data_IF_904653964641
#
_entry.id   IF_904653964641
#
_cell.length_a   1.000
_cell.length_b   1.000
_cell.length_c   1.000
_cell.angle_alpha   90.00
_cell.angle_beta   90.00
_cell.angle_gamma   90.00
#
_symmetry.space_group_name_H-M   'P 1'
#
loop_
_entity.id
_entity.type
_entity.pdbx_description
1 polymer ?
#
# COMPACT_ATOMS: atom_id res chain seq x y z
N UNK A 1 46.67 -4.29 6.89
CA UNK A 1 44.96 -5.79 7.27
C UNK A 1 44.03 -4.72 7.36
N UNK A 2 44.05 -3.66 8.33
CA UNK A 2 43.03 -2.69 8.49
C UNK A 2 42.11 -1.63 7.42
N UNK A 3 43.59 -0.93 6.70
CA UNK A 3 43.57 0.44 5.81
C UNK A 3 43.06 -0.71 4.42
N UNK A 4 43.51 -1.84 4.08
CA UNK A 4 42.98 -2.97 3.13
C UNK A 4 41.27 -3.36 3.44
N UNK A 5 41.08 -3.76 4.74
CA UNK A 5 39.58 -4.13 5.33
C UNK A 5 38.63 -2.96 5.24
N UNK A 6 38.90 -1.65 5.29
CA UNK A 6 38.42 -0.13 4.96
C UNK A 6 38.11 0.10 3.58
N UNK A 7 39.09 0.34 2.70
CA UNK A 7 38.88 0.10 1.62
C UNK A 7 37.83 -0.46 0.90
N UNK A 8 37.82 -1.78 0.99
CA UNK A 8 36.77 -2.87 0.94
C UNK A 8 35.72 -2.71 1.25
N UNK A 9 35.53 -2.33 2.53
CA UNK A 9 33.72 -1.96 2.67
C UNK A 9 33.57 -0.59 2.41
N UNK A 10 34.38 0.48 1.85
CA UNK A 10 33.46 1.42 0.97
C UNK A 10 33.44 1.13 -0.16
N UNK A 11 34.70 0.44 -1.01
CA UNK A 11 34.04 -0.50 -2.77
C UNK A 11 32.80 -0.80 -2.39
N UNK A 12 32.85 -1.84 -1.48
CA UNK A 12 31.11 -2.34 -1.32
C UNK A 12 30.18 -1.66 -1.07
N UNK A 13 30.49 -0.49 -0.17
CA UNK A 13 28.88 0.17 0.05
C UNK A 13 28.55 1.15 -1.50
N UNK A 14 29.76 1.66 -2.36
CA UNK A 14 29.79 2.32 -3.33
C UNK A 14 28.72 1.33 -4.38
N UNK A 15 29.54 -0.19 -4.02
CA UNK A 15 28.78 -0.87 -5.21
C UNK A 15 27.06 -0.78 -4.96
N UNK A 16 26.79 -1.05 -3.81
CA UNK A 16 25.26 -1.07 -3.09
C UNK A 16 24.61 -0.10 -3.26
N UNK A 17 24.96 1.45 -3.50
CA UNK A 17 24.74 2.69 -3.82
C UNK A 17 24.28 2.89 -4.73
N UNK A 18 25.58 2.61 -6.11
CA UNK A 18 25.10 2.48 -7.58
C UNK A 18 23.82 1.46 -8.15
N UNK A 19 23.83 -0.09 -7.46
CA UNK A 19 23.16 -0.34 -7.49
C UNK A 19 21.61 -0.32 -7.15
N UNK A 20 21.19 0.43 -6.28
CA UNK A 20 19.98 1.31 -5.25
C UNK A 20 19.83 2.57 -5.85
N UNK A 21 20.79 3.19 -6.44
CA UNK A 21 20.40 4.64 -7.27
C UNK A 21 19.24 4.80 -7.48
N UNK A 22 18.21 4.11 -8.12
CA UNK A 22 17.05 4.60 -8.56
C UNK A 22 16.29 4.48 -6.94
N UNK A 23 16.52 3.57 -6.48
CA UNK A 23 15.40 4.11 -4.66
C UNK A 23 16.02 4.92 -4.06
N UNK A 24 17.18 5.96 -4.17
CA UNK A 24 17.34 6.66 -3.40
C UNK A 24 17.20 7.87 -4.28
N UNK A 25 16.96 7.81 -5.59
CA UNK A 25 16.55 8.97 -6.44
C UNK A 25 15.21 9.33 -5.92
N UNK A 26 14.55 7.70 -5.92
CA UNK A 26 12.86 7.97 -5.64
C UNK A 26 12.37 8.36 -4.47
N UNK A 27 13.67 8.36 -3.59
CA UNK A 27 13.81 8.88 -2.09
C UNK A 27 13.44 10.35 -2.08
N UNK A 28 14.82 10.59 -2.56
CA UNK A 28 15.25 12.23 -2.93
C UNK A 28 14.13 13.19 -3.55
N UNK A 29 13.04 12.44 -4.21
CA UNK A 29 12.16 13.25 -5.02
C UNK A 29 10.49 13.09 -4.25
N UNK A 30 10.41 12.32 -3.41
CA UNK A 30 10.01 12.19 -2.41
C UNK A 30 9.92 13.43 -1.84
N UNK A 31 11.17 13.32 -1.46
CA UNK A 31 11.63 14.37 -0.27
C UNK A 31 11.17 15.99 -0.86
N UNK A 32 12.10 16.08 -2.13
CA UNK A 32 11.88 17.32 -3.01
C UNK A 32 10.39 18.12 -3.19
N UNK A 33 9.56 16.98 -3.43
CA UNK A 33 8.02 16.88 -3.78
C UNK A 33 7.42 17.61 -2.69
N UNK A 34 7.47 17.21 -1.84
CA UNK A 34 6.79 17.50 -0.47
C UNK A 34 7.76 18.51 0.40
N UNK A 35 8.93 19.08 -0.31
CA UNK A 35 9.51 20.22 0.91
C UNK A 35 9.92 19.60 2.37
N UNK A 36 10.44 18.55 2.41
CA UNK A 36 10.62 17.49 4.06
C UNK A 36 11.85 17.74 3.70
N UNK A 37 12.51 17.95 5.35
CA UNK A 37 14.12 18.57 5.57
C UNK A 37 14.71 17.32 5.04
N UNK A 38 16.07 17.48 4.25
CA UNK A 38 16.90 16.53 3.56
C UNK A 38 17.44 15.69 5.33
N UNK A 39 17.05 15.66 6.25
CA UNK A 39 17.27 14.42 7.13
C UNK A 39 16.55 13.79 7.47
N UNK A 40 15.39 13.59 6.92
CA UNK A 40 14.50 12.62 6.64
C UNK A 40 14.68 11.79 5.58
N UNK A 41 15.94 11.93 5.02
CA UNK A 41 16.50 10.91 3.17
C UNK A 41 16.25 9.40 4.47
N UNK A 42 16.74 8.85 5.57
CA UNK A 42 17.09 7.62 5.89
C UNK A 42 15.78 7.38 6.79
N UNK A 43 14.53 8.06 6.21
CA UNK A 43 13.16 7.37 7.22
C UNK A 43 12.69 6.43 6.05
N UNK A 44 11.64 5.38 5.99
CA UNK A 44 11.15 4.44 5.20
C UNK A 44 10.15 5.33 4.61
N UNK A 45 9.58 5.00 3.51
CA UNK A 45 8.74 5.67 2.78
C UNK A 45 7.46 5.81 3.31
N UNK A 46 7.11 4.47 4.16
CA UNK A 46 6.00 4.74 5.76
C UNK A 46 6.00 5.89 6.34
N UNK A 47 7.11 6.07 7.07
CA UNK A 47 7.60 7.66 7.83
C UNK A 47 7.55 8.37 7.01
N UNK A 48 7.48 8.93 5.91
CA UNK A 48 7.40 9.58 5.20
C UNK A 48 5.94 9.87 4.59
N UNK A 49 5.38 9.27 4.54
CA UNK A 49 3.71 9.14 4.35
C UNK A 49 3.13 9.60 5.65
N UNK A 50 3.52 9.06 6.31
CA UNK A 50 2.55 9.74 8.09
C UNK A 50 3.36 10.95 7.91
N UNK A 51 4.76 11.17 8.18
CA UNK A 51 5.10 12.73 8.37
C UNK A 51 4.18 13.82 6.87
N UNK A 52 4.12 13.19 6.08
CA UNK A 52 3.35 14.15 4.84
C UNK A 52 1.51 14.33 5.13
N UNK A 53 1.43 13.29 5.82
CA UNK A 53 -0.11 13.09 5.97
C UNK A 53 -0.48 13.48 7.71
N UNK A 54 0.57 14.07 8.28
CA UNK A 54 0.45 15.05 9.87
C UNK A 54 -0.26 13.64 10.32
N UNK A 55 -0.30 12.21 10.66
CA UNK A 55 -0.36 11.33 10.97
C UNK A 55 0.51 10.97 12.74
N UNK A 56 -0.94 11.08 13.20
CA UNK A 56 -0.05 10.67 14.94
C UNK A 56 -0.09 9.68 15.20
N UNK A 57 0.43 8.43 16.06
CA UNK A 57 0.39 6.99 16.75
C UNK A 57 -0.86 7.23 17.39
N UNK A 58 -2.02 6.63 17.45
CA UNK A 58 -2.68 6.73 18.55
C UNK A 58 -3.15 4.89 18.86
N UNK A 59 -2.89 4.88 20.34
CA UNK A 59 -3.35 3.39 20.69
C UNK A 59 -4.96 3.13 20.22
N UNK A 60 -5.40 2.09 19.59
CA UNK A 60 -6.14 0.79 19.79
C UNK A 60 -6.24 -0.09 19.46
N UNK A 61 -7.19 -0.71 19.75
CA UNK A 61 -7.04 -2.55 19.57
C UNK A 61 -8.56 -3.04 18.59
N UNK A 62 -8.74 -2.30 18.27
CA UNK A 62 -9.42 -2.71 16.89
C UNK A 62 -9.58 -3.11 15.62
N UNK A 63 -8.21 -3.54 15.84
CA UNK A 63 -7.45 -4.10 14.27
C UNK A 63 -7.97 -4.88 13.72
N UNK A 64 -8.88 -5.81 14.67
CA UNK A 64 -9.55 -6.79 14.01
C UNK A 64 -11.13 -7.03 13.52
N UNK A 65 -12.01 -5.43 13.81
CA UNK A 65 -13.05 -5.30 13.30
C UNK A 65 -13.33 -4.98 12.24
N UNK A 66 -14.52 -5.36 11.63
CA UNK A 66 -14.93 -5.58 10.13
C UNK A 66 -15.83 -4.52 10.26
N UNK A 67 -16.26 -3.76 9.47
CA UNK A 67 -17.47 -3.01 8.77
C UNK A 67 -17.59 -3.21 7.21
N UNK A 68 -18.80 -4.03 7.34
CA UNK A 68 -19.69 -4.38 6.37
C UNK A 68 -20.36 -3.00 5.66
N UNK A 69 -19.97 -2.00 4.16
CA UNK A 69 -20.68 -1.30 3.61
C UNK A 69 -22.30 -1.84 3.02
N UNK A 70 -22.56 -1.23 3.39
CA UNK A 70 -24.18 -1.51 2.77
C UNK A 70 -24.51 -1.29 1.37
N UNK A 71 -23.44 -1.45 0.35
CA UNK A 71 -23.33 -1.63 -0.80
C UNK A 71 -22.66 -2.60 -1.29
N UNK A 72 -22.05 -3.61 -0.07
CA UNK A 72 -21.46 -4.93 -0.13
C UNK A 72 -22.60 -5.75 -0.46
N UNK A 73 -22.97 -6.69 -1.02
CA UNK A 73 -23.94 -8.05 -1.03
C UNK A 73 -23.11 -9.07 -0.72
N UNK A 74 -23.36 -9.28 0.59
CA UNK A 74 -22.85 -10.65 1.64
C UNK A 74 -23.68 -11.84 1.48
N UNK A 75 -24.69 -12.12 0.91
CA UNK A 75 -25.94 -12.75 1.56
C UNK A 75 -25.42 -14.17 0.63
N UNK A 76 -24.88 -14.27 0.02
CA UNK A 76 -24.38 -15.78 -0.41
C UNK A 76 -22.76 -16.50 0.10
N UNK A 77 -22.29 -14.84 0.90
CA UNK A 77 -21.16 -15.18 1.49
C UNK A 77 -20.67 -14.82 3.19
N UNK A 78 -22.51 -15.50 4.20
CA UNK A 78 -21.93 -15.46 5.27
C UNK A 78 -21.20 -16.21 5.83
N UNK A 79 -20.48 -17.10 5.40
CA UNK A 79 -19.63 -17.78 5.81
C UNK A 79 -18.13 -17.41 5.83
N UNK A 80 -18.27 -16.47 5.28
CA UNK A 80 -16.73 -15.49 4.68
C UNK A 80 -17.01 -14.32 6.00
N UNK A 81 -18.03 -13.79 5.72
CA UNK A 81 -18.00 -12.68 7.30
C UNK A 81 -17.94 -13.46 8.77
N UNK A 82 -18.53 -14.39 8.65
CA UNK A 82 -18.67 -15.42 10.05
C UNK A 82 -17.31 -15.71 10.33
N UNK A 83 -16.56 -16.30 9.34
CA UNK A 83 -14.98 -16.75 9.17
C UNK A 83 -14.32 -15.17 10.21
N UNK A 84 -14.16 -14.40 9.44
CA UNK A 84 -13.93 -12.67 9.75
C UNK A 84 -14.23 -12.37 11.34
N UNK A 85 -15.40 -12.79 11.56
CA UNK A 85 -16.49 -12.37 13.06
C UNK A 85 -15.59 -13.32 14.08
N UNK A 86 -14.93 -14.49 13.32
CA UNK A 86 -14.55 -15.89 14.78
C UNK A 86 -13.86 -15.07 15.07
N UNK A 87 -13.46 -14.68 16.95
CA UNK A 87 -12.48 -14.71 17.50
C UNK A 87 -10.86 -15.87 17.27
N UNK A 88 -11.27 -17.52 17.04
CA UNK A 88 -9.83 -18.25 17.16
C UNK A 88 -9.23 -17.66 15.44
N UNK A 89 -10.24 -16.40 14.62
CA UNK A 89 -9.45 -16.25 13.41
C UNK A 89 -8.83 -14.55 13.63
N UNK A 90 -8.48 -14.56 14.19
CA UNK A 90 -8.20 -12.54 14.19
C UNK A 90 -6.80 -12.80 15.00
N UNK A 91 -5.99 -13.31 13.76
CA UNK A 91 -4.59 -13.66 13.22
C UNK A 91 -4.34 -13.35 11.84
N UNK A 92 -3.06 -12.65 11.48
CA UNK A 92 -2.47 -12.43 10.37
C UNK A 92 -2.37 -13.23 9.72
N UNK A 93 -2.24 -14.56 9.92
CA UNK A 93 -1.45 -16.27 9.36
C UNK A 93 -2.67 -16.52 9.40
N UNK A 94 -3.72 -16.47 9.61
CA UNK A 94 -5.09 -17.70 9.11
C UNK A 94 -5.58 -16.85 8.18
N UNK A 95 -5.93 -18.08 7.07
CA UNK A 95 -6.41 -17.96 5.72
C UNK A 95 -7.28 -18.92 5.83
N UNK A 96 -8.71 -18.48 4.64
CA UNK A 96 -9.94 -19.10 4.62
C UNK A 96 -9.63 -19.68 3.06
N UNK A 97 -9.71 -20.19 2.55
CA UNK A 97 -9.75 -21.03 1.32
C UNK A 97 -11.22 -21.80 1.02
N UNK A 98 -11.99 -20.96 -0.06
CA UNK A 98 -13.04 -20.83 -0.24
C UNK A 98 -12.91 -21.18 -2.07
N UNK A 99 -13.38 -22.02 -2.85
CA UNK A 99 -13.64 -22.09 -4.18
C UNK A 99 -14.99 -21.25 -4.40
N UNK A 100 -14.81 -20.32 -5.57
CA UNK A 100 -15.89 -19.50 -6.45
C UNK A 100 -15.83 -19.58 -7.63
N UNK A 101 -16.37 -19.66 -8.50
CA UNK A 101 -16.22 -19.23 -9.54
C UNK A 101 -15.36 -20.28 -10.63
N UNK A 102 -15.13 -21.05 -9.88
CA UNK A 102 -14.34 -22.69 -10.42
C UNK A 102 -13.01 -21.96 -10.21
N UNK A 103 -12.47 -20.85 -8.88
CA UNK A 103 -11.23 -20.21 -8.63
C UNK A 103 -11.26 -20.36 -6.83
N UNK A 104 -10.08 -21.03 -6.74
CA UNK A 104 -9.77 -20.76 -5.19
C UNK A 104 -9.52 -19.64 -4.66
N UNK A 105 -10.08 -19.44 -3.58
CA UNK A 105 -9.84 -17.55 -3.23
C UNK A 105 -9.64 -18.07 -1.90
N UNK A 106 -8.17 -17.06 -1.33
CA UNK A 106 -7.51 -17.12 -0.18
C UNK A 106 -7.98 -15.72 0.34
N UNK A 107 -8.73 -15.84 1.33
CA UNK A 107 -9.07 -14.82 2.41
C UNK A 107 -8.54 -14.46 3.44
N UNK A 108 -8.14 -13.23 3.83
CA UNK A 108 -6.93 -13.41 5.29
C UNK A 108 -6.90 -11.76 5.64
N UNK A 109 -6.48 -11.21 6.73
CA UNK A 109 -6.40 -9.99 7.08
C UNK A 109 -5.63 -9.22 6.15
N UNK A 110 -4.81 -9.94 5.85
CA UNK A 110 -3.78 -9.11 4.63
C UNK A 110 -4.91 -8.63 3.28
N UNK A 111 -5.62 -9.34 2.49
CA UNK A 111 -6.31 -9.37 1.20
C UNK A 111 -7.07 -10.16 0.58
N UNK A 112 -7.67 -10.39 -0.10
CA UNK A 112 -8.06 -11.67 -0.60
C UNK A 112 -7.65 -11.52 -2.21
N UNK A 113 -7.00 -13.37 -2.50
CA UNK A 113 -5.94 -13.39 -3.85
C UNK A 113 -7.13 -14.51 -4.04
N UNK A 114 -7.15 -14.78 -5.42
CA UNK A 114 -7.39 -15.83 -5.98
C UNK A 114 -7.20 -15.83 -7.67
N UNK A 115 -7.04 -17.13 -8.02
CA UNK A 115 -5.95 -16.82 -9.73
C UNK A 115 -6.51 -18.60 -10.13
N UNK A 116 -6.27 -18.86 -11.20
CA UNK A 116 -6.39 -20.23 -11.54
C UNK A 116 -5.00 -20.38 -11.78
N UNK A 117 -4.54 -21.92 -11.22
CA UNK A 117 -3.24 -22.13 -11.38
C UNK A 117 -2.44 -21.96 -12.72
N UNK A 118 -3.18 -22.66 -13.96
CA UNK A 118 -2.77 -22.80 -15.17
C UNK A 118 -4.31 -22.09 -15.88
N UNK A 119 -4.33 -21.34 -16.59
CA UNK A 119 -5.26 -21.15 -18.15
C UNK A 119 -4.58 -20.66 -19.17
N UNK A 120 -4.97 -21.41 -20.17
CA UNK A 120 -4.55 -21.00 -21.50
C UNK A 120 -5.36 -20.87 -22.33
N UNK A 121 -5.96 -19.85 -23.24
CA UNK A 121 -7.15 -20.06 -24.18
C UNK A 121 -6.70 -19.20 -25.31
N UNK A 122 -8.16 -19.34 -26.49
CA UNK A 122 -7.48 -18.41 -27.45
C UNK A 122 -8.61 -17.67 -27.64
N UNK A 123 -8.69 -16.13 -28.06
CA UNK A 123 -9.82 -15.23 -28.01
C UNK A 123 -9.33 -13.90 -27.70
N UNK A 124 -10.49 -13.15 -27.62
CA UNK A 124 -10.75 -11.44 -27.57
C UNK A 124 -10.65 -11.60 -25.55
N UNK A 125 -9.33 -11.22 -24.97
CA UNK A 125 -9.13 -11.43 -23.80
C UNK A 125 -9.05 -9.22 -23.07
N UNK A 126 -9.96 -9.16 -22.37
CA UNK A 126 -10.36 -7.89 -21.73
C UNK A 126 -9.48 -7.64 -20.08
N UNK A 127 -8.69 -6.50 -20.69
CA UNK A 127 -8.18 -6.34 -19.19
C UNK A 127 -8.75 -4.85 -18.57
N UNK A 128 -9.25 -5.02 -17.16
CA UNK A 128 -10.21 -3.82 -16.64
C UNK A 128 -9.18 -3.35 -15.58
N UNK A 129 -8.47 -2.51 -15.46
CA UNK A 129 -8.40 -2.21 -14.02
C UNK A 129 -8.60 -0.74 -13.38
N UNK A 130 -8.85 -0.70 -12.14
CA UNK A 130 -9.39 0.34 -11.36
C UNK A 130 -8.23 1.68 -10.83
N UNK A 131 -8.25 2.43 -11.50
CA UNK A 131 -7.41 3.60 -11.41
C UNK A 131 -7.35 3.55 -9.61
N UNK A 132 -6.12 3.60 -9.22
CA UNK A 132 -5.66 3.65 -7.94
C UNK A 132 -7.11 2.98 -6.67
N UNK A 133 -7.06 1.77 -6.85
CA UNK A 133 -8.06 0.89 -6.32
C UNK A 133 -7.77 1.34 -4.88
N UNK A 134 -7.45 1.00 -4.18
CA UNK A 134 -7.27 1.24 -2.41
C UNK A 134 -7.15 2.51 -2.44
N UNK A 135 -6.53 3.76 -2.76
CA UNK A 135 -7.11 5.40 -2.57
C UNK A 135 -7.91 5.56 -2.46
N UNK A 136 -8.86 5.14 -3.58
CA UNK A 136 -10.17 5.28 -4.23
C UNK A 136 -11.33 5.10 -3.16
N UNK A 137 -11.31 3.48 -2.65
CA UNK A 137 -12.22 3.29 -1.50
C UNK A 137 -11.51 3.62 -0.15
N UNK A 138 -10.62 3.65 -0.04
CA UNK A 138 -10.18 4.48 1.11
C UNK A 138 -10.92 5.98 1.22
N UNK A 139 -11.33 6.95 0.26
CA UNK A 139 -11.69 8.10 0.08
C UNK A 139 -13.16 8.08 -0.06
N UNK A 140 -13.53 7.07 -0.77
CA UNK A 140 -15.03 7.19 -1.01
C UNK A 140 -15.93 6.30 0.27
N UNK A 141 -14.99 5.40 0.93
CA UNK A 141 -15.86 4.63 2.26
C UNK A 141 -15.71 5.33 3.94
N UNK A 142 -14.36 6.37 3.98
CA UNK A 142 -13.78 6.59 4.49
C UNK A 142 -12.90 5.57 5.34
N UNK A 143 -12.34 4.95 4.92
CA UNK A 143 -11.15 3.90 5.36
C UNK A 143 -9.85 4.57 5.54
N UNK A 144 -9.68 5.57 5.60
CA UNK A 144 -8.29 6.48 5.74
C UNK A 144 -8.03 6.09 7.62
N UNK A 145 -6.63 5.70 7.41
CA UNK A 145 -6.30 5.40 9.11
C UNK A 145 -6.90 6.38 10.12
N UNK A 146 -7.46 6.61 11.01
CA UNK A 146 -7.59 7.20 12.55
C UNK A 146 -6.09 8.43 12.98
N UNK A 147 -5.15 7.43 12.60
CA UNK A 147 -4.28 8.50 12.84
C UNK A 147 -3.68 9.31 12.01
N UNK A 148 -4.24 9.60 10.76
CA UNK A 148 -4.24 11.00 10.17
C UNK A 148 -5.34 12.05 10.13
N UNK A 149 -4.51 13.11 10.82
CA UNK A 149 -5.35 14.31 11.09
C UNK A 149 -6.16 14.91 10.12
N UNK A 150 -5.89 15.09 8.81
CA UNK A 150 -6.00 15.98 7.94
C UNK A 150 -6.52 14.73 6.35
N UNK A 151 -7.60 14.20 6.39
CA UNK A 151 -8.30 13.09 5.18
C UNK A 151 -8.13 13.88 3.79
N UNK A 152 -8.66 14.84 4.04
CA UNK A 152 -8.96 15.83 2.83
C UNK A 152 -7.12 16.15 2.20
N UNK A 153 -6.23 16.15 2.95
CA UNK A 153 -4.90 15.86 2.62
C UNK A 153 -4.85 14.66 1.27
N UNK A 154 -5.16 13.50 2.24
CA UNK A 154 -5.22 12.42 1.15
C UNK A 154 -5.48 12.28 0.09
N UNK A 155 -7.01 12.93 -0.52
CA UNK A 155 -7.87 13.36 -0.96
C UNK A 155 -7.22 14.30 -2.10
N UNK A 156 -6.73 15.40 -1.38
CA UNK A 156 -5.57 16.14 -2.34
C UNK A 156 -4.58 15.91 -3.23
N UNK A 157 -3.72 14.74 -2.17
CA UNK A 157 -2.84 14.44 -3.32
C UNK A 157 -3.06 12.82 -4.38
N UNK A 158 -4.17 12.82 -3.48
CA UNK A 158 -5.23 11.39 -4.61
C UNK A 158 -5.31 12.31 -6.33
N UNK A 159 -5.71 13.61 -5.99
CA UNK A 159 -6.73 14.23 -7.01
C UNK A 159 -5.13 15.13 -7.81
N UNK A 160 -4.06 15.02 -7.38
CA UNK A 160 -2.89 15.55 -8.11
C UNK A 160 -2.60 14.23 -8.89
N UNK A 161 -2.00 13.51 -8.19
CA UNK A 161 -1.89 12.30 -9.03
C UNK A 161 -2.24 11.82 -10.02
N UNK A 162 -3.79 11.84 -9.88
CA UNK A 162 -4.90 11.85 -11.25
C UNK A 162 -4.79 12.51 -12.46
N UNK A 163 -4.24 13.86 -11.91
CA UNK A 163 -4.37 14.92 -12.81
C UNK A 163 -2.97 14.64 -13.50
N UNK A 164 -1.71 14.67 -13.36
CA UNK A 164 -0.67 14.32 -13.14
C UNK A 164 -0.19 12.99 -14.13
N UNK A 165 -1.17 11.99 -13.90
CA UNK A 165 -1.31 10.73 -14.77
C UNK A 165 -2.00 10.91 -15.84
N UNK A 166 -3.39 11.80 -16.12
CA UNK A 166 -3.77 12.31 -17.36
C UNK A 166 -2.89 12.59 -18.26
N UNK A 167 -2.42 13.70 -18.44
CA UNK A 167 -1.39 14.53 -18.37
C UNK A 167 0.05 14.05 -18.79
N UNK A 168 0.32 12.37 -18.58
CA UNK A 168 1.31 11.73 -18.80
C UNK A 168 2.64 11.35 -17.96
N UNK A 169 2.43 12.79 -16.86
CA UNK A 169 3.45 13.04 -16.33
C UNK A 169 4.16 11.63 -15.47
N UNK A 170 4.42 10.77 -15.73
CA UNK A 170 4.54 9.63 -14.86
C UNK A 170 5.99 9.66 -14.24
N UNK A 171 7.04 10.78 -14.19
CA UNK A 171 7.90 10.70 -13.14
C UNK A 171 7.54 11.45 -12.13
N UNK A 172 6.32 12.91 -12.04
CA UNK A 172 6.10 13.71 -11.09
C UNK A 172 5.08 13.39 -10.68
N UNK A 173 3.97 12.56 -10.83
CA UNK A 173 3.19 11.87 -10.25
C UNK A 173 3.94 10.82 -9.20
N UNK A 174 4.72 9.98 -9.74
CA UNK A 174 5.43 8.73 -8.61
C UNK A 174 5.52 8.96 -7.01
N UNK A 175 6.06 10.40 -6.74
CA UNK A 175 6.00 10.57 -5.14
C UNK A 175 4.41 10.73 -4.76
N UNK A 176 3.92 10.67 -5.24
CA UNK A 176 2.37 11.17 -4.64
C UNK A 176 1.67 9.73 -4.80
N UNK A 177 1.99 8.63 -5.95
CA UNK A 177 1.60 7.45 -5.49
C UNK A 177 2.80 6.63 -4.20
N UNK A 178 3.58 7.02 -3.82
CA UNK A 178 4.36 6.40 -2.85
C UNK A 178 3.45 6.91 -2.02
N UNK A 179 3.15 8.28 -1.61
CA UNK A 179 2.41 8.24 -0.31
C UNK A 179 0.97 7.60 -0.33
N UNK A 180 0.31 7.79 -1.27
CA UNK A 180 -1.46 6.84 -0.87
C UNK A 180 -1.04 5.61 -0.86
N UNK A 181 0.16 4.68 -1.84
CA UNK A 181 0.32 3.42 -1.32
C UNK A 181 1.06 3.04 -0.31
N UNK A 182 1.94 3.54 0.45
CA UNK A 182 2.09 3.37 1.73
C UNK A 182 1.14 3.99 2.92
N UNK A 183 0.20 4.39 2.49
CA UNK A 183 -0.78 4.47 3.69
C UNK A 183 -1.70 3.30 3.47
N UNK A 184 -1.69 2.38 2.78
CA UNK A 184 -2.07 0.91 2.83
C UNK A 184 -1.54 0.03 2.98
N UNK A 185 -1.57 -0.01 4.12
CA UNK A 185 -1.14 -1.70 5.25
C UNK A 185 0.29 -1.09 5.62
N UNK A 186 0.21 0.10 5.84
CA UNK A 186 1.44 0.65 6.77
C UNK A 186 0.78 0.83 8.29
N UNK A 187 1.15 -0.26 8.93
CA UNK A 187 1.08 -0.07 10.79
C UNK A 187 1.40 1.34 10.65
N UNK A 188 0.71 2.74 10.39
CA UNK A 188 0.39 3.69 10.88
C UNK A 188 1.09 3.85 12.16
N UNK A 189 1.88 3.29 13.19
CA UNK A 189 1.90 3.09 14.19
C UNK A 189 3.11 2.80 14.80
#
# INVERSE_FOLDING_TARGET
ETFFYCNHDVEQTMKVFINRKEEFDSQMNLIKTFKLPLKYINKTKAQLSAIILEADKREHDDEFEITIVDTLKVEKYKSIVNWYRNPVNLDYKKKLEIEVADVIHLFGWGGLHGARVKYQDEGIFINSDVTSFYPSLMIEYGFLSRNVRHAEKFKEIYDIRVELKKEGKKKEQAPYKIVLNSTYGAKIG
#
